data_IF_361365547169
#
_entry.id   IF_361365547169
#
_cell.length_a   1.000
_cell.length_b   1.000
_cell.length_c   1.000
_cell.angle_alpha   90.00
_cell.angle_beta   90.00
_cell.angle_gamma   90.00
#
_symmetry.space_group_name_H-M   'P 1'
#
loop_
_entity.id
_entity.type
_entity.pdbx_description
1 polymer ?
#
# COMPACT_ATOMS: atom_id res chain seq x y z
N UNK A 1 -32.38 58.40 8.17
CA UNK A 1 -31.77 59.10 9.70
C UNK A 1 -30.79 58.38 10.16
N UNK A 2 -28.72 59.02 9.82
CA UNK A 2 -28.54 60.10 10.45
C UNK A 2 -27.55 60.04 11.35
N UNK A 3 -26.15 59.76 11.26
CA UNK A 3 -25.19 60.64 12.58
C UNK A 3 -24.85 59.13 12.75
N UNK A 4 -23.67 59.14 12.64
CA UNK A 4 -22.27 59.86 12.18
C UNK A 4 -21.90 60.20 13.75
N UNK A 5 -20.34 59.56 14.03
CA UNK A 5 -19.47 60.75 14.49
C UNK A 5 -18.08 60.10 14.55
N UNK A 6 -16.80 60.99 13.94
CA UNK A 6 -15.47 60.56 14.50
C UNK A 6 -15.35 61.77 14.93
N UNK A 7 -14.30 62.69 15.48
CA UNK A 7 -13.46 62.99 14.56
C UNK A 7 -11.66 62.14 15.32
N UNK A 8 -10.74 61.90 14.76
CA UNK A 8 -9.63 62.93 14.06
C UNK A 8 -8.65 63.91 15.28
N UNK A 9 -7.63 63.52 15.41
CA UNK A 9 -6.16 63.55 14.88
C UNK A 9 -4.95 64.28 15.29
N UNK A 10 -3.78 63.95 16.06
CA UNK A 10 -2.87 64.79 15.94
C UNK A 10 -1.21 63.75 15.85
N UNK A 11 -0.45 64.05 14.71
CA UNK A 11 0.39 63.99 14.77
C UNK A 11 1.32 64.91 15.63
N UNK A 12 2.87 65.12 15.32
CA UNK A 12 4.32 64.01 15.16
C UNK A 12 5.21 63.66 16.33
N UNK A 13 6.35 63.03 15.83
CA UNK A 13 7.27 63.09 14.66
C UNK A 13 8.11 61.76 14.70
N UNK A 14 8.80 61.96 13.04
CA UNK A 14 9.89 60.98 12.65
C UNK A 14 10.81 60.32 13.25
N UNK A 15 11.12 59.16 12.91
CA UNK A 15 12.82 58.63 13.20
C UNK A 15 12.69 57.58 12.52
N UNK A 16 13.58 57.24 11.11
CA UNK A 16 13.84 56.48 10.66
C UNK A 16 14.65 55.32 10.82
N UNK A 17 14.57 54.00 10.49
CA UNK A 17 14.68 52.54 11.03
C UNK A 17 14.94 51.76 9.96
N UNK A 18 16.05 51.44 9.25
CA UNK A 18 15.88 50.19 8.38
C UNK A 18 15.31 48.94 8.37
N UNK A 19 14.86 48.41 7.24
CA UNK A 19 14.81 47.05 7.10
C UNK A 19 16.26 46.00 7.21
N UNK A 20 15.83 44.81 7.87
CA UNK A 20 17.03 43.88 7.21
C UNK A 20 16.75 42.78 6.05
N UNK A 21 17.55 42.93 5.21
CA UNK A 21 17.91 41.50 4.29
C UNK A 21 19.10 40.77 4.57
N UNK A 22 18.78 39.77 4.88
CA UNK A 22 20.06 38.58 4.68
C UNK A 22 21.05 39.33 3.95
N UNK A 23 21.86 38.95 4.83
CA UNK A 23 23.57 38.70 4.83
C UNK A 23 24.78 38.02 5.46
N UNK A 24 24.57 36.97 5.08
CA UNK A 24 25.84 35.82 5.49
C UNK A 24 27.34 36.57 5.35
N UNK A 25 28.13 36.69 6.44
CA UNK A 25 29.21 36.00 6.68
C UNK A 25 30.01 36.77 7.71
N UNK A 26 31.05 36.13 8.41
CA UNK A 26 32.05 35.94 9.24
C UNK A 26 32.95 35.02 9.50
N UNK A 27 34.50 35.21 8.52
CA UNK A 27 35.82 35.04 9.12
C UNK A 27 36.12 33.31 9.71
N UNK A 28 36.94 32.89 9.14
CA UNK A 28 38.53 32.71 8.83
C UNK A 28 39.39 32.36 9.88
N UNK A 29 39.99 31.67 9.92
CA UNK A 29 41.34 31.24 10.27
C UNK A 29 41.64 29.68 10.21
N UNK A 30 42.93 29.22 9.42
CA UNK A 30 44.19 29.55 9.07
C UNK A 30 44.99 28.70 8.07
N UNK A 31 45.34 28.41 6.98
CA UNK A 31 46.38 27.48 6.43
C UNK A 31 46.55 27.83 5.01
N UNK A 32 47.45 28.54 4.98
CA UNK A 32 48.25 28.57 3.29
C UNK A 32 49.44 27.65 3.32
N UNK A 33 49.21 26.34 2.86
CA UNK A 33 50.44 26.35 1.73
C UNK A 33 49.90 25.30 0.32
N UNK A 34 50.37 25.38 -0.56
CA UNK A 34 50.49 24.92 -1.82
C UNK A 34 49.52 24.21 -2.56
N UNK A 35 48.28 25.12 -2.94
CA UNK A 35 47.45 24.27 -3.74
C UNK A 35 47.42 25.18 -5.35
N UNK A 36 48.01 24.99 -5.74
CA UNK A 36 47.62 26.31 -6.92
C UNK A 36 47.12 24.57 -8.58
N UNK A 37 47.47 23.58 -8.03
CA UNK A 37 47.21 22.12 -8.44
C UNK A 37 45.88 21.35 -8.37
N UNK A 38 45.34 21.68 -7.19
CA UNK A 38 44.15 20.82 -6.72
C UNK A 38 42.49 21.33 -6.95
N UNK A 39 42.73 23.10 -6.85
CA UNK A 39 41.78 23.67 -7.23
C UNK A 39 40.96 23.15 -8.78
N UNK A 40 41.61 23.07 -9.52
CA UNK A 40 41.61 22.87 -11.01
C UNK A 40 41.05 21.31 -11.12
N UNK A 41 41.26 19.97 -10.20
CA UNK A 41 40.95 18.57 -10.32
C UNK A 41 39.15 18.87 -9.80
N UNK A 42 39.01 19.88 -8.60
CA UNK A 42 37.93 19.70 -8.01
C UNK A 42 36.79 20.54 -8.87
N UNK A 43 37.04 21.56 -9.54
CA UNK A 43 36.28 22.02 -10.48
C UNK A 43 35.52 21.12 -11.94
N UNK A 44 36.83 20.73 -12.05
CA UNK A 44 36.70 19.60 -13.15
C UNK A 44 36.05 18.25 -13.00
N UNK A 45 36.03 17.83 -11.82
CA UNK A 45 35.48 16.87 -11.32
C UNK A 45 33.39 16.94 -11.07
N UNK A 46 33.71 18.54 -10.62
CA UNK A 46 32.26 18.96 -10.36
C UNK A 46 31.65 19.11 -11.78
N UNK A 47 32.29 19.77 -12.90
CA UNK A 47 31.91 19.80 -14.28
C UNK A 47 31.45 18.14 -14.64
N UNK A 48 32.30 17.42 -14.01
CA UNK A 48 32.11 15.87 -15.00
C UNK A 48 30.70 15.34 -14.05
N UNK A 49 30.83 15.71 -13.12
CA UNK A 49 29.47 14.82 -12.47
C UNK A 49 28.10 15.74 -12.58
N UNK A 50 27.97 17.14 -12.97
CA UNK A 50 27.22 17.86 -13.69
C UNK A 50 26.82 17.27 -14.94
N UNK A 51 27.95 17.53 -15.81
CA UNK A 51 27.64 16.52 -16.77
C UNK A 51 27.14 15.27 -17.03
N UNK A 52 27.66 14.68 -16.17
CA UNK A 52 27.15 13.17 -16.40
C UNK A 52 25.72 13.25 -15.23
N UNK A 53 25.49 13.92 -14.75
CA UNK A 53 23.69 13.89 -14.23
C UNK A 53 23.31 14.53 -15.36
N UNK A 54 23.43 15.58 -16.13
CA UNK A 54 22.92 16.07 -17.05
C UNK A 54 22.48 15.34 -18.18
N UNK A 55 23.47 14.67 -18.80
CA UNK A 55 23.20 13.20 -19.35
C UNK A 55 22.09 12.11 -19.01
N UNK A 56 22.46 11.74 -17.80
CA UNK A 56 21.74 10.93 -16.71
C UNK A 56 19.90 11.06 -16.88
N UNK A 57 19.74 12.55 -16.93
CA UNK A 57 18.39 13.52 -17.10
C UNK A 57 17.97 13.31 -18.07
N UNK A 58 19.16 13.74 -19.01
CA UNK A 58 18.55 13.48 -20.57
C UNK A 58 17.97 12.13 -20.96
N UNK A 59 18.69 10.98 -20.51
CA UNK A 59 18.46 9.78 -21.08
C UNK A 59 17.27 8.92 -20.36
N UNK A 60 16.78 9.37 -18.63
CA UNK A 60 15.95 9.52 -18.38
C UNK A 60 14.41 9.49 -18.96
N UNK A 61 14.59 10.90 -19.19
CA UNK A 61 13.80 11.68 -19.85
C UNK A 61 12.98 11.05 -21.10
N UNK A 62 14.77 11.01 -22.31
CA UNK A 62 14.18 10.10 -23.57
C UNK A 62 13.71 9.08 -23.34
N UNK A 63 14.09 8.24 -22.26
CA UNK A 63 13.25 6.71 -22.18
C UNK A 63 12.02 7.00 -21.83
N UNK A 64 11.92 8.24 -20.68
CA UNK A 64 9.90 8.43 -20.10
C UNK A 64 9.07 8.76 -21.14
N UNK A 65 9.92 9.93 -22.36
CA UNK A 65 9.14 9.97 -23.86
C UNK A 65 9.16 8.95 -24.66
N UNK A 66 10.29 8.07 -24.74
CA UNK A 66 9.61 6.57 -25.46
C UNK A 66 8.35 5.90 -24.58
N UNK A 67 8.48 5.83 -23.98
CA UNK A 67 7.69 4.73 -22.74
C UNK A 67 6.56 5.41 -22.98
N UNK A 68 6.04 6.51 -23.19
CA UNK A 68 4.52 7.45 -22.86
C UNK A 68 4.32 7.77 -24.59
N UNK A 69 5.09 6.89 -25.54
CA UNK A 69 4.60 7.33 -26.37
C UNK A 69 4.03 6.20 -27.07
N UNK A 70 4.45 4.67 -26.61
CA UNK A 70 3.88 3.00 -27.02
C UNK A 70 2.36 3.26 -25.78
N UNK A 71 1.63 2.79 -26.44
CA UNK A 71 0.24 2.12 -26.15
C UNK A 71 0.75 1.42 -25.19
N UNK A 72 -0.14 0.82 -23.80
CA UNK A 72 0.15 0.00 -22.75
C UNK A 72 -0.35 -1.83 -23.53
N UNK A 73 1.09 -2.38 -23.42
CA UNK A 73 0.72 -3.98 -24.13
C UNK A 73 -0.85 -4.43 -24.11
N UNK A 74 -1.46 -5.30 -25.03
CA UNK A 74 -2.53 -5.71 -24.67
C UNK A 74 -2.23 -6.96 -23.54
N UNK A 75 -1.17 -7.87 -23.79
CA UNK A 75 -1.06 -8.55 -22.37
C UNK A 75 -1.27 -7.84 -20.98
N UNK A 76 -0.57 -7.13 -21.16
CA UNK A 76 -1.22 -6.25 -19.46
C UNK A 76 -2.65 -6.32 -19.23
N UNK A 77 -3.73 -5.88 -20.03
CA UNK A 77 -5.05 -5.92 -19.87
C UNK A 77 -5.38 -7.31 -20.05
N UNK A 78 -5.23 -7.83 -20.65
CA UNK A 78 -5.20 -9.51 -20.54
C UNK A 78 -5.75 -10.18 -19.00
N UNK A 79 -3.92 -9.96 -18.95
CA UNK A 79 -3.78 -10.17 -17.20
C UNK A 79 -4.56 -9.58 -16.25
N UNK A 80 -4.67 -8.60 -16.25
CA UNK A 80 -5.73 -7.52 -15.17
C UNK A 80 -7.02 -8.41 -15.05
N UNK A 81 -7.78 -8.47 -16.53
CA UNK A 81 -8.77 -9.48 -16.73
C UNK A 81 -8.83 -10.24 -15.73
N UNK A 82 -7.86 -11.52 -16.45
CA UNK A 82 -7.66 -12.86 -15.99
C UNK A 82 -7.32 -13.02 -14.07
N UNK A 83 -7.08 -11.52 -14.09
CA UNK A 83 -6.57 -11.56 -12.38
C UNK A 83 -8.24 -11.18 -11.39
N UNK A 84 -9.27 -10.76 -12.12
CA UNK A 84 -9.82 -10.22 -11.56
C UNK A 84 -10.57 -11.90 -11.78
N UNK A 85 -11.05 -12.49 -13.05
CA UNK A 85 -11.32 -13.80 -12.73
C UNK A 85 -11.10 -14.67 -11.71
N UNK A 86 -9.45 -14.74 -11.27
CA UNK A 86 -8.69 -15.56 -10.22
C UNK A 86 -9.37 -14.94 -9.15
N UNK A 87 -9.07 -14.18 -8.49
CA UNK A 87 -9.50 -13.87 -7.37
C UNK A 87 -11.46 -13.81 -7.26
N UNK A 88 -11.96 -13.73 -7.99
CA UNK A 88 -13.19 -14.31 -7.76
C UNK A 88 -13.22 -15.51 -8.06
N UNK A 89 -12.89 -16.54 -8.56
CA UNK A 89 -13.13 -18.05 -8.72
C UNK A 89 -12.29 -18.63 -7.42
N UNK A 90 -11.42 -18.00 -6.59
CA UNK A 90 -10.72 -18.23 -5.03
C UNK A 90 -11.36 -17.78 -4.33
N UNK A 91 -12.52 -16.96 -4.18
CA UNK A 91 -13.45 -16.26 -3.35
C UNK A 91 -12.74 -15.35 -2.33
N UNK A 92 -11.79 -14.49 -3.38
CA UNK A 92 -11.27 -13.95 -2.44
C UNK A 92 -12.16 -12.59 -2.74
N UNK A 93 -12.31 -12.19 -3.69
CA UNK A 93 -13.56 -10.78 -4.38
C UNK A 93 -15.01 -11.74 -5.07
N UNK A 94 -15.73 -10.64 -4.10
CA UNK A 94 -17.14 -10.71 -4.25
C UNK A 94 -17.47 -9.66 -5.56
N UNK A 95 -18.83 -9.61 -5.88
CA UNK A 95 -19.01 -8.50 -6.56
C UNK A 95 -18.76 -7.14 -6.68
N UNK A 96 -17.87 -7.06 -5.32
CA UNK A 96 -17.45 -5.46 -5.32
C UNK A 96 -15.76 -5.49 -5.09
N UNK A 97 -15.23 -6.36 -4.49
CA UNK A 97 -13.74 -6.22 -4.65
C UNK A 97 -13.09 -5.90 -5.91
N UNK A 98 -12.09 -5.70 -6.25
CA UNK A 98 -11.09 -4.86 -6.76
C UNK A 98 -9.50 -5.20 -7.27
N UNK A 99 -9.10 -4.87 -8.76
CA UNK A 99 -7.59 -5.27 -8.68
C UNK A 99 -7.28 -4.20 -9.82
N UNK A 100 -6.38 -3.51 -9.33
CA UNK A 100 -5.65 -2.58 -10.15
C UNK A 100 -4.46 -2.39 -10.50
N UNK A 101 -3.97 -2.20 -11.76
CA UNK A 101 -2.22 -1.87 -12.19
C UNK A 101 -1.98 -0.92 -12.24
N UNK A 102 -1.15 -0.18 -11.94
CA UNK A 102 0.11 1.04 -12.06
C UNK A 102 0.01 1.09 -13.73
N UNK A 103 0.04 2.12 -14.45
CA UNK A 103 0.34 2.26 -15.89
C UNK A 103 1.97 2.13 -16.13
N UNK A 104 2.41 1.25 -16.51
CA UNK A 104 4.08 0.98 -17.04
C UNK A 104 4.38 2.04 -18.02
N UNK A 105 3.71 2.65 -18.69
CA UNK A 105 4.21 3.94 -19.88
C UNK A 105 3.95 5.71 -19.06
N UNK A 106 3.08 5.33 -18.56
CA UNK A 106 2.87 6.93 -17.36
C UNK A 106 2.59 6.45 -16.02
N UNK A 107 3.30 6.13 -15.23
CA UNK A 107 3.36 5.71 -13.69
C UNK A 107 2.55 6.86 -12.93
N UNK A 108 1.81 7.87 -13.17
CA UNK A 108 1.27 8.91 -12.97
C UNK A 108 -0.09 8.12 -12.66
N UNK A 109 -0.78 7.53 -13.48
CA UNK A 109 -1.52 6.76 -13.82
C UNK A 109 -2.18 5.76 -13.15
N UNK A 110 -3.24 4.64 -13.30
CA UNK A 110 -3.34 3.12 -13.29
C UNK A 110 -4.83 2.68 -14.30
N UNK A 111 -4.91 1.39 -14.08
CA UNK A 111 -5.92 0.84 -14.89
C UNK A 111 -6.37 0.10 -13.53
N UNK A 112 -8.03 0.07 -13.75
CA UNK A 112 -8.69 -0.28 -13.04
C UNK A 112 -10.63 -1.01 -13.54
N UNK A 113 -10.73 -2.14 -13.34
CA UNK A 113 -12.38 -2.22 -13.76
C UNK A 113 -13.40 -1.02 -13.54
N UNK A 114 -14.13 -0.18 -14.33
CA UNK A 114 -15.30 0.10 -14.17
C UNK A 114 -16.42 -0.42 -12.65
N UNK A 115 -16.97 -0.14 -12.38
CA UNK A 115 -18.35 -0.26 -11.35
C UNK A 115 -18.92 -1.61 -12.33
N UNK A 116 -18.21 -2.57 -12.57
CA UNK A 116 -18.80 -4.23 -12.98
C UNK A 116 -18.31 -5.46 -11.87
N UNK A 117 -19.04 -6.70 -11.27
CA UNK A 117 -18.27 -7.44 -10.67
C UNK A 117 -17.67 -7.91 -10.99
N UNK A 118 -16.13 -8.30 -10.83
CA UNK A 118 -14.68 -9.05 -11.01
C UNK A 118 -15.09 -10.28 -12.55
N UNK A 119 -16.00 -10.95 -11.82
CA UNK A 119 -16.40 -12.48 -12.41
C UNK A 119 -16.61 -11.79 -14.06
N UNK A 120 -17.18 -10.48 -14.12
CA UNK A 120 -17.65 -10.21 -15.48
C UNK A 120 -17.13 -9.20 -16.42
N UNK A 121 -15.94 -8.57 -15.70
CA UNK A 121 -14.96 -8.05 -16.31
C UNK A 121 -14.90 -8.86 -17.81
N UNK A 122 -14.43 -8.57 -19.32
CA UNK A 122 -14.36 -9.46 -20.22
C UNK A 122 -12.95 -8.56 -21.77
N UNK A 123 -13.60 -7.68 -21.60
CA UNK A 123 -12.73 -6.58 -22.51
C UNK A 123 -12.19 -5.66 -22.08
N UNK A 124 -11.87 -4.73 -23.28
CA UNK A 124 -10.61 -3.25 -22.93
C UNK A 124 -11.45 -2.41 -22.60
N UNK A 125 -12.65 -2.13 -23.24
CA UNK A 125 -13.72 -1.34 -22.72
C UNK A 125 -14.16 -1.52 -21.03
N UNK A 126 -14.11 -2.23 -20.43
CA UNK A 126 -14.31 -2.53 -18.94
C UNK A 126 -13.35 -2.09 -17.87
N UNK A 127 -12.06 -1.64 -18.74
CA UNK A 127 -10.76 -1.21 -17.57
C UNK A 127 -10.78 -0.01 -17.73
N UNK A 128 -11.18 1.15 -17.37
CA UNK A 128 -10.73 2.90 -17.22
C UNK A 128 -9.16 2.75 -16.49
N UNK A 129 -8.59 3.63 -17.04
CA UNK A 129 -7.52 4.98 -16.60
C UNK A 129 -7.88 5.73 -15.55
N UNK A 130 -6.78 5.59 -14.63
CA UNK A 130 -7.35 6.41 -13.19
C UNK A 130 -5.89 7.42 -12.94
N UNK A 131 -5.97 8.80 -12.86
CA UNK A 131 -4.78 9.77 -12.41
C UNK A 131 -4.60 9.30 -10.77
N UNK A 132 -2.96 8.90 -10.53
CA UNK A 132 -2.51 8.60 -9.05
C UNK A 132 -2.80 9.66 -8.14
N UNK A 133 -2.93 10.80 -8.30
CA UNK A 133 -2.90 12.14 -8.05
C UNK A 133 -4.05 12.45 -6.98
N UNK A 134 -5.44 11.66 -7.54
CA UNK A 134 -6.41 12.09 -7.18
C UNK A 134 -7.25 11.61 -7.84
N UNK A 135 -7.44 10.17 -8.42
CA UNK A 135 -8.34 8.83 -8.74
C UNK A 135 -9.06 9.60 -9.84
N UNK A 136 -9.24 10.56 -10.22
CA UNK A 136 -10.28 11.14 -11.18
C UNK A 136 -9.54 10.41 -12.51
N UNK A 137 -11.26 9.81 -13.40
CA UNK A 137 -10.86 9.27 -14.62
C UNK A 137 -9.99 9.79 -15.38
N UNK A 138 -9.09 9.61 -15.96
CA UNK A 138 -8.52 10.13 -17.08
C UNK A 138 -9.50 10.46 -18.35
N UNK A 139 -10.74 9.97 -18.69
CA UNK A 139 -11.50 9.74 -19.52
C UNK A 139 -13.18 10.44 -19.19
N UNK A 140 -13.08 11.62 -19.37
CA UNK A 140 -13.99 12.68 -18.82
C UNK A 140 -15.39 11.98 -18.67
N UNK A 141 -15.98 10.54 -19.91
CA UNK A 141 -17.04 10.07 -20.41
C UNK A 141 -17.31 8.73 -19.70
N UNK A 142 -15.73 8.50 -18.88
CA UNK A 142 -15.69 7.13 -18.41
C UNK A 142 -17.19 7.05 -17.74
N UNK A 143 -17.47 5.60 -17.88
CA UNK A 143 -18.34 4.84 -16.97
C UNK A 143 -18.51 5.11 -15.28
N UNK A 144 -19.46 4.96 -14.44
CA UNK A 144 -18.91 4.63 -13.21
C UNK A 144 -17.90 3.90 -12.63
N UNK A 145 -16.77 4.71 -12.18
CA UNK A 145 -15.85 3.65 -11.83
C UNK A 145 -16.00 3.14 -9.68
N UNK A 146 -15.63 2.25 -9.41
CA UNK A 146 -15.26 1.77 -7.87
C UNK A 146 -15.52 3.37 -7.30
N UNK A 147 -16.46 3.36 -6.24
CA UNK A 147 -16.38 4.75 -5.06
C UNK A 147 -14.63 4.33 -4.44
N UNK A 148 -13.90 2.88 -4.10
CA UNK A 148 -13.10 3.13 -3.31
C UNK A 148 -11.77 3.10 -4.23
N UNK A 149 -11.92 3.59 -5.23
CA UNK A 149 -10.22 3.81 -6.41
C UNK A 149 -9.15 4.44 -5.33
N UNK A 150 -9.68 5.18 -4.56
CA UNK A 150 -8.80 6.03 -3.69
C UNK A 150 -8.02 5.07 -2.63
N UNK A 151 -8.26 3.77 -2.07
CA UNK A 151 -7.46 2.77 -1.81
C UNK A 151 -6.10 2.59 -2.82
N UNK A 152 -6.66 2.32 -4.11
CA UNK A 152 -5.52 2.28 -4.75
C UNK A 152 -4.91 3.39 -5.61
N UNK A 153 -4.75 4.63 -5.89
CA UNK A 153 -4.68 5.79 -5.66
C UNK A 153 -3.65 6.32 -5.05
N UNK A 154 -4.15 6.35 -3.59
CA UNK A 154 -3.02 6.67 -2.56
C UNK A 154 -1.78 5.67 -2.12
N UNK A 155 -1.92 4.75 -2.38
CA UNK A 155 -0.94 3.39 -2.10
C UNK A 155 -0.11 3.83 -3.35
N UNK A 156 -0.18 3.29 -4.87
CA UNK A 156 0.53 4.42 -5.99
C UNK A 156 0.90 5.65 -5.47
N UNK A 157 0.58 6.34 -5.16
CA UNK A 157 0.64 7.52 -4.66
C UNK A 157 2.05 7.62 -3.59
N UNK A 158 1.97 6.91 -2.50
CA UNK A 158 2.72 6.60 -1.31
C UNK A 158 3.78 5.64 -1.76
N UNK A 159 3.74 4.68 -2.54
CA UNK A 159 5.11 3.61 -2.63
C UNK A 159 5.21 3.59 -4.14
N UNK A 160 6.40 4.26 -4.96
CA UNK A 160 6.43 3.87 -6.21
C UNK A 160 6.85 2.73 -6.64
N UNK A 161 7.34 1.87 -5.78
CA UNK A 161 7.94 0.08 -6.00
C UNK A 161 6.60 -0.80 -6.31
N UNK A 162 5.46 -0.25 -6.14
CA UNK A 162 4.09 -0.94 -6.19
C UNK A 162 3.36 -0.61 -7.45
N UNK A 163 3.31 -1.78 -7.79
CA UNK A 163 2.57 -2.06 -9.40
C UNK A 163 0.87 -2.29 -9.63
N UNK A 164 0.83 -3.25 -8.53
CA UNK A 164 -0.44 -3.74 -8.17
C UNK A 164 -1.11 -3.35 -6.88
N UNK A 165 -2.44 -3.34 -6.85
CA UNK A 165 -3.20 -3.02 -5.82
C UNK A 165 -4.51 -4.28 -5.57
N UNK A 166 -4.75 -5.19 -4.77
CA UNK A 166 -6.19 -5.88 -4.38
C UNK A 166 -6.64 -5.62 -3.44
N UNK A 167 -8.04 -4.85 -3.86
CA UNK A 167 -8.62 -4.68 -2.34
C UNK A 167 -10.06 -5.92 -2.09
N UNK A 168 -10.52 -6.13 -0.83
CA UNK A 168 -11.25 -7.40 -1.37
C UNK A 168 -11.95 -7.50 0.39
N UNK A 169 -13.07 -7.94 -0.17
CA UNK A 169 -14.22 -7.84 1.41
C UNK A 169 -14.15 -9.57 2.16
N UNK A 170 -12.82 -10.46 1.54
CA UNK A 170 -13.04 -11.95 2.14
C UNK A 170 -13.69 -12.05 3.77
N UNK A 171 -14.58 -12.79 3.95
CA UNK A 171 -15.17 -13.14 5.10
C UNK A 171 -14.40 -13.67 5.81
N UNK A 172 -12.86 -14.52 5.69
CA UNK A 172 -11.95 -15.02 5.93
C UNK A 172 -10.96 -14.10 6.49
N UNK A 173 -10.88 -12.98 6.19
CA UNK A 173 -10.20 -12.34 7.22
C UNK A 173 -10.62 -11.53 8.47
N UNK A 174 -12.30 -11.30 8.19
CA UNK A 174 -13.08 -10.43 8.85
C UNK A 174 -12.89 -10.41 10.85
N UNK A 175 -12.81 -11.95 11.13
CA UNK A 175 -12.69 -11.84 12.54
C UNK A 175 -10.85 -11.47 13.15
N UNK A 176 -10.38 -11.16 12.82
CA UNK A 176 -8.86 -10.48 12.29
C UNK A 176 -8.90 -9.40 12.60
N UNK A 177 -9.43 -8.74 11.87
CA UNK A 177 -9.65 -7.35 11.38
C UNK A 177 -10.74 -6.57 12.60
N UNK A 178 -11.74 -7.66 13.42
CA UNK A 178 -12.55 -6.87 14.35
C UNK A 178 -11.98 -7.11 15.98
N UNK A 179 -11.05 -8.25 15.84
CA UNK A 179 -10.69 -9.16 17.16
C UNK A 179 -9.77 -8.34 17.69
N UNK A 180 -9.14 -9.03 18.73
CA UNK A 180 -7.47 -8.52 19.16
C UNK A 180 -6.87 -9.92 19.15
N UNK A 181 -7.02 -11.56 17.83
CA UNK A 181 -6.38 -12.00 17.20
C UNK A 181 -5.31 -11.40 16.13
N UNK A 182 -4.35 -11.32 16.24
CA UNK A 182 -3.46 -10.86 15.10
C UNK A 182 -3.46 -11.83 13.70
N UNK A 183 -3.44 -11.50 12.80
CA UNK A 183 -3.42 -12.45 11.54
C UNK A 183 -1.81 -12.73 11.07
N UNK A 184 -1.54 -13.54 11.37
CA UNK A 184 0.16 -13.66 11.42
C UNK A 184 0.33 -15.71 10.95
N UNK A 185 1.47 -15.67 9.79
CA UNK A 185 1.83 -16.67 9.28
C UNK A 185 1.42 -17.96 9.78
N UNK A 186 0.77 -18.89 9.52
CA UNK A 186 0.88 -20.27 10.20
C UNK A 186 1.52 -21.17 9.65
N UNK A 187 1.71 -20.96 8.32
CA UNK A 187 2.21 -22.10 7.27
C UNK A 187 3.47 -21.17 6.13
N UNK A 188 3.85 -22.10 5.41
CA UNK A 188 5.27 -21.33 4.33
C UNK A 188 4.66 -20.24 3.79
N UNK A 189 3.61 -20.86 2.92
CA UNK A 189 3.07 -19.85 2.17
C UNK A 189 2.15 -18.34 2.86
N UNK A 190 1.58 -18.94 4.11
CA UNK A 190 1.02 -17.52 4.33
C UNK A 190 2.65 -16.30 4.56
N UNK A 191 3.59 -16.62 4.64
CA UNK A 191 4.84 -15.79 4.52
C UNK A 191 4.63 -14.60 3.31
N UNK A 192 3.94 -14.32 3.00
CA UNK A 192 3.69 -13.60 1.38
C UNK A 192 3.00 -12.39 2.09
N UNK A 193 2.12 -12.25 2.97
CA UNK A 193 1.33 -11.02 3.71
C UNK A 193 2.00 -10.62 4.64
N UNK A 194 3.67 -11.00 4.82
CA UNK A 194 4.18 -10.07 5.75
C UNK A 194 4.41 -10.52 7.61
N UNK A 195 5.29 -10.91 8.55
CA UNK A 195 4.71 -11.48 9.75
C UNK A 195 3.73 -11.06 10.60
N UNK A 196 2.91 -9.85 10.15
CA UNK A 196 2.04 -9.62 10.53
C UNK A 196 0.80 -8.84 10.07
N UNK A 197 -0.34 -8.84 9.78
CA UNK A 197 -1.39 -7.95 8.88
C UNK A 197 -1.47 -6.87 9.95
N UNK A 198 -1.54 -5.53 9.60
CA UNK A 198 -1.52 -4.48 10.50
C UNK A 198 -3.46 -4.22 10.18
N UNK A 199 -3.47 -3.64 11.21
CA UNK A 199 -5.03 -3.59 11.14
C UNK A 199 -5.19 -1.87 11.03
N UNK A 200 -5.83 -1.54 9.81
CA UNK A 200 -6.60 -0.01 9.67
C UNK A 200 -8.02 0.27 10.11
N UNK A 201 -8.32 0.87 11.30
CA UNK A 201 -9.23 1.49 12.06
C UNK A 201 -9.95 3.07 11.62
N UNK A 202 -10.69 2.82 10.03
CA UNK A 202 -11.29 4.03 9.24
C UNK A 202 -11.67 4.92 10.42
N UNK A 203 -11.99 4.31 11.97
CA UNK A 203 -13.00 5.64 12.46
C UNK A 203 -12.07 6.26 13.60
N UNK A 204 -10.59 6.16 13.12
CA UNK A 204 -9.60 7.14 13.61
C UNK A 204 -9.42 8.11 12.86
N UNK A 205 -9.56 8.28 11.31
CA UNK A 205 -9.65 8.89 10.26
C UNK A 205 -10.20 9.82 9.57
N UNK A 206 -11.66 9.32 10.11
CA UNK A 206 -12.85 10.54 9.99
C UNK A 206 -12.74 11.89 10.39
N UNK A 207 -13.13 12.96 9.45
CA UNK A 207 -12.88 14.02 9.82
C UNK A 207 -14.81 14.78 10.45
N UNK A 208 -14.53 15.96 10.89
CA UNK A 208 -15.98 16.51 11.06
C UNK A 208 -16.38 16.83 9.61
N UNK A 209 -15.78 16.76 8.28
CA UNK A 209 -16.05 17.28 6.93
C UNK A 209 -17.20 16.58 6.72
N UNK A 210 -16.94 15.09 6.72
CA UNK A 210 -16.97 13.51 6.23
C UNK A 210 -18.54 13.82 6.32
N UNK A 211 -19.03 13.88 5.26
CA UNK A 211 -21.08 13.32 5.72
C UNK A 211 -21.25 12.03 5.84
N UNK A 212 -20.74 10.96 5.44
CA UNK A 212 -20.79 9.38 5.74
C UNK A 212 -19.37 8.76 6.40
N UNK A 213 -19.77 8.36 8.04
CA UNK A 213 -18.58 6.91 8.41
C UNK A 213 -19.20 6.27 8.06
N UNK A 214 -19.28 5.71 6.55
CA UNK A 214 -19.79 4.31 6.02
C UNK A 214 -19.06 3.24 5.84
N UNK A 215 -17.60 2.96 6.47
CA UNK A 215 -16.83 2.07 6.39
C UNK A 215 -16.02 2.58 5.32
N UNK A 216 -16.56 2.61 4.36
CA UNK A 216 -15.52 2.78 3.03
C UNK A 216 -14.80 3.89 2.42
N UNK A 217 -13.52 3.43 2.51
CA UNK A 217 -12.39 4.43 1.64
C UNK A 217 -12.60 4.99 -0.01
N UNK A 218 -13.81 6.56 0.39
CA UNK A 218 -14.25 7.56 -0.81
C UNK A 218 -13.37 8.35 -1.06
N UNK A 219 -12.52 8.74 -0.42
CA UNK A 219 -11.93 10.03 -0.54
C UNK A 219 -10.62 10.14 -0.33
N UNK A 220 -9.29 10.64 -0.94
CA UNK A 220 -7.98 11.02 -0.67
C UNK A 220 -7.61 10.98 0.49
N UNK A 221 -8.29 11.56 2.02
CA UNK A 221 -7.46 11.35 3.00
C UNK A 221 -7.64 10.38 3.95
N UNK A 222 -8.86 9.50 3.62
CA UNK A 222 -9.12 7.92 3.85
C UNK A 222 -8.41 7.22 3.42
N UNK A 223 -7.75 7.32 1.96
CA UNK A 223 -7.09 6.64 1.10
C UNK A 223 -5.22 6.71 1.96
N UNK A 224 -5.28 7.99 2.33
CA UNK A 224 -4.10 8.04 2.68
C UNK A 224 -3.70 7.75 3.87
N UNK A 225 -4.37 7.84 4.78
CA UNK A 225 -4.40 7.14 5.91
C UNK A 225 -4.43 5.34 5.86
N UNK A 226 -5.10 4.83 4.97
CA UNK A 226 -4.76 3.27 4.76
C UNK A 226 -3.12 3.51 4.06
N UNK A 227 -3.23 3.77 3.51
CA UNK A 227 -2.05 3.78 3.07
C UNK A 227 -0.64 3.83 3.97
N UNK A 228 -0.78 4.20 5.11
CA UNK A 228 0.19 4.76 6.20
C UNK A 228 0.29 3.60 6.60
N UNK A 229 -0.80 2.49 6.71
CA UNK A 229 -1.19 1.68 7.64
C UNK A 229 -0.49 0.57 7.17
N UNK A 230 0.23 0.19 5.52
CA UNK A 230 0.73 -0.46 5.27
C UNK A 230 2.62 0.09 5.69
N UNK A 231 3.09 1.12 6.47
CA UNK A 231 4.44 1.05 7.61
C UNK A 231 3.99 1.55 8.71
N UNK A 232 3.72 0.07 9.45
CA UNK A 232 3.63 0.34 11.62
C UNK A 232 4.09 1.16 11.83
N UNK A 233 5.33 1.44 11.24
CA UNK A 233 6.28 2.34 12.29
C UNK A 233 5.88 3.95 12.37
N UNK A 234 5.13 4.35 11.43
CA UNK A 234 4.12 5.21 11.37
C UNK A 234 3.11 5.49 11.89
N UNK A 235 2.63 4.74 12.08
CA UNK A 235 1.11 4.64 12.96
C UNK A 235 1.64 4.50 14.40
N UNK A 236 2.55 3.88 14.75
CA UNK A 236 2.80 4.15 16.49
C UNK A 236 3.74 5.77 16.72
N UNK A 237 4.12 6.38 15.64
CA UNK A 237 4.84 7.99 15.50
C UNK A 237 3.31 9.02 16.60
N UNK A 238 2.19 8.69 16.03
CA UNK A 238 1.37 9.95 16.57
C UNK A 238 1.19 10.12 17.74
N UNK A 239 1.60 9.00 18.17
CA UNK A 239 1.79 9.16 20.09
C UNK A 239 3.21 9.92 20.71
N UNK A 240 4.31 9.48 19.89
CA UNK A 240 5.54 9.61 20.59
C UNK A 240 6.40 11.19 20.12
N UNK A 241 5.48 11.56 18.98
CA UNK A 241 6.53 12.66 18.31
C UNK A 241 6.87 14.12 18.93
N UNK A 242 6.33 14.10 20.43
CA UNK A 242 6.97 14.79 21.30
C UNK A 242 8.56 15.30 21.71
N UNK A 243 9.00 13.94 21.55
CA UNK A 243 10.47 13.72 22.09
C UNK A 243 11.33 13.37 20.76
N UNK A 244 10.96 13.14 19.50
CA UNK A 244 11.75 12.60 18.44
C UNK A 244 12.24 13.64 17.56
N UNK A 245 11.51 14.53 17.59
CA UNK A 245 11.36 16.24 16.53
C UNK A 245 12.49 16.90 16.92
N UNK A 246 13.55 16.62 18.00
CA UNK A 246 14.33 17.33 18.43
C UNK A 246 16.19 16.48 17.92
N UNK A 247 16.03 15.36 17.44
CA UNK A 247 17.35 14.47 17.05
C UNK A 247 17.05 14.35 16.08
N UNK A 248 16.17 14.02 14.76
CA UNK A 248 16.99 13.88 13.64
C UNK A 248 15.76 14.56 12.14
N UNK A 249 16.09 15.93 11.73
CA UNK A 249 15.25 16.83 10.98
C UNK A 249 15.51 16.10 9.24
N UNK A 250 15.45 14.73 8.83
CA UNK A 250 15.59 14.56 7.69
C UNK A 250 13.94 13.89 7.56
N UNK A 251 13.28 14.31 7.08
CA UNK A 251 12.18 13.91 5.87
C UNK A 251 12.45 12.64 5.66
N UNK A 252 11.55 11.48 6.29
CA UNK A 252 11.75 10.26 6.27
C UNK A 252 11.41 10.35 4.80
N UNK A 253 11.94 9.96 3.62
CA UNK A 253 11.12 9.18 2.59
C UNK A 253 10.80 7.79 2.35
N UNK A 254 9.49 7.34 2.07
CA UNK A 254 8.67 6.52 2.65
C UNK A 254 9.52 5.60 1.71
N UNK A 255 10.02 3.92 2.28
CA UNK A 255 10.46 3.18 1.17
C UNK A 255 9.42 3.01 -0.36
N UNK A 256 10.08 2.65 -1.23
CA UNK A 256 9.30 2.33 -2.86
C UNK A 256 8.09 1.29 -2.59
N UNK A 257 8.67 0.51 -1.71
CA UNK A 257 7.86 -0.57 -0.87
C UNK A 257 7.50 -1.15 0.37
N UNK A 258 6.43 -0.77 0.56
CA UNK A 258 5.77 -0.87 2.12
C UNK A 258 6.53 -2.09 3.05
N UNK A 259 7.07 -1.63 3.95
CA UNK A 259 7.25 -3.26 4.85
C UNK A 259 6.03 -3.77 5.27
N UNK A 260 4.95 -3.38 5.41
CA UNK A 260 3.95 -4.65 5.68
C UNK A 260 2.90 -4.47 4.28
N UNK A 261 3.22 -6.01 3.44
CA UNK A 261 2.32 -5.83 1.88
C UNK A 261 1.15 -5.95 1.88
N UNK A 262 0.29 -6.78 3.10
CA UNK A 262 -1.17 -6.82 3.96
C UNK A 262 -1.69 -6.07 4.68
N UNK A 263 -3.09 -4.87 4.43
CA UNK A 263 -3.39 -4.18 5.90
C UNK A 263 -4.77 -5.15 5.62
N UNK A 264 -5.19 -5.36 7.33
CA UNK A 264 -6.88 -5.41 7.02
C UNK A 264 -7.72 -4.30 7.52
N UNK A 265 -8.60 -3.93 7.09
CA UNK A 265 -9.40 -2.91 7.47
C UNK A 265 -10.76 -3.34 8.23
N UNK A 266 -10.94 -2.66 9.41
CA UNK A 266 -11.68 -3.01 10.43
C UNK A 266 -13.04 -3.27 10.65
N UNK A 267 -13.93 -4.09 10.59
CA UNK A 267 -14.66 -4.65 10.06
C UNK A 267 -15.23 -4.49 8.11
N UNK A 268 -14.48 -4.09 7.55
CA UNK A 268 -14.47 -4.03 5.62
C UNK A 268 -14.09 -4.90 5.11
N UNK A 269 -12.99 -5.22 5.57
CA UNK A 269 -11.91 -6.36 4.43
C UNK A 269 -10.66 -6.21 4.82
N UNK A 270 -9.68 -6.05 3.50
CA UNK A 270 -8.09 -6.03 3.37
C UNK A 270 -7.84 -5.65 2.15
N UNK A 271 -6.64 -4.59 2.05
CA UNK A 271 -5.36 -4.11 1.08
C UNK A 271 -4.56 -5.08 0.99
N UNK A 272 -3.66 -5.63 -0.20
CA UNK A 272 -2.85 -6.15 -0.50
C UNK A 272 -2.32 -5.46 -1.53
N UNK A 273 -0.74 -5.28 -1.71
CA UNK A 273 -0.15 -5.36 -2.79
C UNK A 273 0.94 -5.65 -3.50
N UNK A 274 0.99 -5.21 -4.29
CA UNK A 274 2.65 -6.35 -5.51
C UNK A 274 3.24 -5.56 -6.22
N UNK A 275 4.75 -6.13 -6.70
CA UNK A 275 5.40 -5.39 -7.27
C UNK A 275 5.31 -5.78 -8.97
N UNK A 276 4.00 -6.71 -8.85
CA UNK A 276 3.40 -7.20 -10.35
C UNK A 276 1.95 -8.01 -10.21
N UNK A 277 1.01 -8.18 -11.08
CA UNK A 277 -0.06 -8.23 -10.66
C UNK A 277 -0.23 -9.48 -10.15
N UNK A 278 0.65 -10.99 -11.00
CA UNK A 278 0.22 -12.09 -10.60
C UNK A 278 1.07 -12.22 -8.84
N UNK A 279 1.93 -11.07 -8.36
CA UNK A 279 2.07 -11.10 -7.17
C UNK A 279 0.99 -10.89 -6.07
N UNK A 280 0.67 -9.28 -6.47
CA UNK A 280 -1.18 -8.96 -5.51
C UNK A 280 -1.58 -10.05 -5.47
N UNK A 281 -2.39 -11.21 -6.54
CA UNK A 281 -3.20 -12.24 -6.99
C UNK A 281 -2.80 -12.70 -5.85
N UNK A 282 -1.39 -13.87 -6.08
CA UNK A 282 -0.89 -14.56 -5.06
C UNK A 282 -1.33 -13.94 -3.78
N UNK A 283 -0.42 -12.78 -3.01
CA UNK A 283 -1.05 -12.58 -1.66
C UNK A 283 -1.92 -12.30 -1.41
N UNK A 284 -3.33 -11.90 -1.82
CA UNK A 284 -4.63 -11.78 -1.72
C UNK A 284 -4.86 -13.37 -1.75
N UNK A 285 -4.83 -14.31 -2.34
CA UNK A 285 -5.09 -15.50 -2.36
C UNK A 285 -4.39 -16.17 -0.93
N UNK A 286 -3.24 -16.60 -0.61
CA UNK A 286 -2.65 -16.77 0.39
C UNK A 286 -2.81 -16.19 2.00
N UNK A 287 -3.25 -14.99 1.57
CA UNK A 287 -4.34 -14.04 2.75
C UNK A 287 -4.61 -15.02 3.34
N UNK A 288 -6.04 -14.87 2.43
CA UNK A 288 -7.05 -16.06 2.91
C UNK A 288 -7.09 -16.88 3.27
N UNK A 289 -6.49 -17.70 2.41
CA UNK A 289 -6.18 -19.14 2.80
C UNK A 289 -5.47 -19.22 4.18
N UNK A 290 -4.14 -18.45 4.65
CA UNK A 290 -3.94 -18.41 6.06
C UNK A 290 -4.79 -17.93 6.80
N UNK A 291 -5.91 -16.97 6.92
CA UNK A 291 -6.14 -16.45 7.98
C UNK A 291 -7.67 -17.90 7.89
N UNK A 292 -8.24 -18.68 7.00
CA UNK A 292 -8.94 -19.43 7.11
C UNK A 292 -7.91 -20.79 7.53
N UNK A 293 -6.69 -21.16 7.89
CA UNK A 293 -6.37 -22.10 8.21
C UNK A 293 -6.25 -21.65 9.89
N UNK A 294 -5.69 -20.38 10.17
CA UNK A 294 -5.40 -19.69 11.65
C UNK A 294 -6.94 -19.84 12.02
N UNK A 295 -7.69 -19.03 11.79
CA UNK A 295 -9.21 -19.55 12.42
C UNK A 295 -9.05 -21.08 12.51
N UNK A 296 -9.35 -21.91 11.82
CA UNK A 296 -9.21 -23.44 12.23
C UNK A 296 -8.52 -24.04 13.01
N UNK A 297 -7.08 -23.81 13.29
CA UNK A 297 -6.00 -24.12 14.03
C UNK A 297 -6.42 -23.23 15.61
N UNK A 298 -7.37 -21.99 15.99
CA UNK A 298 -7.06 -21.32 17.20
C UNK A 298 -8.82 -22.41 17.65
N UNK A 299 -9.71 -22.74 16.59
CA UNK A 299 -10.96 -23.50 17.09
C UNK A 299 -10.81 -24.45 17.74
N UNK A 300 -9.72 -25.59 17.08
CA UNK A 300 -9.01 -27.19 17.53
C UNK A 300 -8.08 -27.11 18.30
N UNK A 301 -7.31 -25.71 18.88
CA UNK A 301 -6.74 -25.83 20.12
C UNK A 301 -7.39 -25.07 21.16
N UNK A 302 -8.39 -24.53 20.80
CA UNK A 302 -9.43 -24.04 22.28
C UNK A 302 -10.02 -25.06 22.43
N UNK A 303 -10.59 -26.12 21.92
CA UNK A 303 -11.31 -27.01 22.04
C UNK A 303 -10.44 -28.42 22.66
N UNK A 304 -9.19 -28.03 22.30
CA UNK A 304 -7.67 -29.07 23.20
C UNK A 304 -7.80 -28.58 24.94
N UNK A 305 -7.71 -27.48 24.60
CA UNK A 305 -7.92 -26.33 25.92
C UNK A 305 -8.54 -27.05 26.83
N UNK A 306 -10.04 -26.99 26.46
CA UNK A 306 -11.22 -27.19 27.19
C UNK A 306 -11.08 -28.68 27.49
N UNK A 307 -10.40 -29.65 26.58
CA UNK A 307 -10.36 -30.99 26.89
C UNK A 307 -9.47 -31.36 28.49
N UNK A 308 -8.28 -30.52 28.69
CA UNK A 308 -7.29 -30.39 29.25
C UNK A 308 -8.19 -29.82 30.70
N UNK A 309 -8.95 -29.06 30.64
CA UNK A 309 -9.73 -28.47 32.00
C UNK A 309 -10.84 -29.47 32.62
N UNK A 310 -11.26 -30.16 31.46
CA UNK A 310 -12.17 -31.57 31.62
C UNK A 310 -11.57 -32.57 32.61
N UNK A 311 -10.13 -33.58 31.94
CA UNK A 311 -9.70 -34.44 32.38
C UNK A 311 -9.23 -33.81 34.25
N UNK A 312 -9.00 -32.63 34.32
CA UNK A 312 -8.52 -32.32 35.81
C UNK A 312 -10.07 -32.01 36.81
N UNK A 313 -11.19 -31.63 35.85
CA UNK A 313 -12.30 -32.31 37.22
C UNK A 313 -13.05 -33.35 37.34
N UNK A 314 -12.00 -34.22 36.24
CA UNK A 314 -12.82 -35.57 36.57
C UNK A 314 -11.59 -36.32 37.40
N UNK A 315 -10.20 -36.06 36.97
CA UNK A 315 -8.64 -36.51 37.78
C UNK A 315 -8.39 -35.96 39.29
N UNK A 316 -9.03 -37.28 39.75
CA UNK A 316 -9.00 -36.50 41.54
C UNK A 316 -7.63 -36.20 41.89
N UNK A 317 -7.51 -35.08 42.84
CA UNK A 317 -6.26 -34.38 43.75
C UNK A 317 -5.15 -34.73 43.30
N UNK A 318 -4.44 -34.69 41.96
CA UNK A 318 -2.92 -34.77 41.41
C UNK A 318 -2.50 -33.72 40.89
N UNK A 319 -3.24 -33.09 40.56
CA UNK A 319 -2.83 -32.16 39.85
C UNK A 319 -3.45 -30.10 40.06
N UNK A 320 -2.24 -29.96 41.08
CA UNK A 320 -2.75 -28.48 42.01
C UNK A 320 -2.07 -27.32 40.96
N UNK A 321 -2.59 -26.71 39.94
CA UNK A 321 -2.06 -25.52 38.92
C UNK A 321 -2.56 -25.17 38.01
N UNK A 322 -2.77 -24.25 37.76
CA UNK A 322 -3.76 -23.86 36.69
C UNK A 322 -2.89 -24.65 35.30
N UNK A 323 -4.39 -25.15 34.56
CA UNK A 323 -4.29 -25.72 33.32
C UNK A 323 -2.86 -25.12 32.18
N UNK A 324 -2.03 -25.69 32.10
CA UNK A 324 -1.01 -25.45 31.42
C UNK A 324 -1.95 -25.06 29.57
N UNK A 325 -2.26 -23.68 29.75
CA UNK A 325 -2.92 -23.09 28.35
C UNK A 325 -1.71 -23.32 26.86
N UNK A 326 -2.17 -24.18 26.32
CA UNK A 326 -1.43 -24.45 24.58
C UNK A 326 -1.76 -23.40 23.46
N UNK A 327 -0.63 -22.52 23.32
CA UNK A 327 -1.35 -22.00 21.95
C UNK A 327 -0.59 -22.16 20.42
N UNK A 328 -1.17 -22.04 19.40
CA UNK A 328 -0.98 -21.92 18.66
C UNK A 328 0.61 -21.61 17.90
N UNK A 329 1.00 -22.76 17.13
CA UNK A 329 2.39 -21.98 16.75
C UNK A 329 2.51 -21.22 15.57
N UNK A 330 3.04 -20.17 15.62
CA UNK A 330 2.96 -19.35 14.23
C UNK A 330 4.55 -19.57 13.43
N UNK A 331 4.79 -18.68 12.00
CA UNK A 331 5.88 -18.92 11.67
C UNK A 331 6.54 -17.72 12.87
N UNK A 332 7.71 -17.38 12.97
CA UNK A 332 8.96 -16.69 13.23
C UNK A 332 8.66 -15.77 12.12
N UNK A 333 9.15 -13.95 12.40
CA UNK A 333 9.60 -13.11 11.41
C UNK A 333 10.33 -13.69 10.21
N UNK A 334 11.40 -14.44 10.86
CA UNK A 334 12.70 -15.48 9.83
C UNK A 334 12.00 -16.21 8.94
N UNK A 335 11.12 -17.05 9.82
CA UNK A 335 10.30 -18.43 9.11
C UNK A 335 9.45 -17.47 7.45
N UNK A 336 8.52 -16.63 7.92
CA UNK A 336 7.63 -16.00 7.35
C UNK A 336 8.25 -15.72 6.72
N UNK A 337 9.87 -14.74 6.50
CA UNK A 337 10.05 -13.93 5.39
C UNK A 337 11.11 -14.75 4.70
N UNK A 338 11.84 -15.76 5.08
CA UNK A 338 12.86 -16.90 4.16
C UNK A 338 11.62 -17.77 3.05
N UNK A 339 10.73 -18.09 3.83
CA UNK A 339 9.81 -18.96 3.07
C UNK A 339 9.33 -17.91 1.56
N UNK A 340 8.79 -16.76 2.29
CA UNK A 340 8.74 -15.97 0.88
C UNK A 340 9.83 -15.99 -0.13
N UNK A 341 11.25 -15.81 0.00
CA UNK A 341 11.79 -15.24 -0.03
C UNK A 341 12.50 -16.57 -1.49
N UNK A 342 12.09 -17.77 -0.41
CA UNK A 342 12.03 -19.48 -1.12
C UNK A 342 10.93 -19.52 -2.28
N UNK A 343 10.03 -19.11 -2.20
CA UNK A 343 8.83 -19.41 -3.33
C UNK A 343 8.13 -18.33 -3.80
N UNK A 344 8.83 -16.84 -3.91
CA UNK A 344 8.69 -15.60 -4.94
C UNK A 344 9.20 -15.84 -6.45
N UNK A 345 10.27 -16.45 -6.36
CA UNK A 345 10.86 -17.24 -8.19
C UNK A 345 9.74 -18.33 -8.56
N UNK A 346 8.91 -18.89 -7.71
CA UNK A 346 8.33 -20.09 -8.43
C UNK A 346 6.79 -19.65 -8.35
N UNK A 347 6.37 -18.59 -8.11
CA UNK A 347 4.96 -17.87 -8.01
C UNK A 347 4.44 -17.88 -9.43
N UNK A 348 4.70 -18.25 -10.41
CA UNK A 348 4.77 -18.55 -11.90
C UNK A 348 3.47 -19.74 -11.69
N UNK A 349 3.98 -20.60 -11.77
CA UNK A 349 3.33 -22.31 -10.70
C UNK A 349 1.91 -22.14 -10.63
N UNK A 350 1.19 -21.62 -9.59
CA UNK A 350 0.37 -21.52 -9.26
C UNK A 350 -0.78 -20.27 -9.85
N UNK A 351 -0.28 -19.14 -10.06
CA UNK A 351 -0.40 -18.15 -11.51
C UNK A 351 -0.88 -19.07 -13.09
N UNK A 352 -0.22 -20.03 -13.44
CA UNK A 352 -0.47 -20.77 -14.93
C UNK A 352 -1.71 -22.09 -14.08
N UNK A 353 -1.74 -22.46 -13.33
CA UNK A 353 -2.83 -23.35 -12.63
C UNK A 353 -3.85 -22.35 -12.55
N UNK A 354 -4.25 -21.27 -12.13
CA UNK A 354 -4.99 -20.46 -11.87
C UNK A 354 -5.91 -20.10 -13.17
N UNK A 355 -5.34 -19.77 -14.24
CA UNK A 355 -5.00 -18.99 -15.20
C UNK A 355 -6.47 -20.45 -16.26
N UNK A 356 -5.60 -21.95 -15.94
CA UNK A 356 -6.00 -22.71 -16.74
C UNK A 356 -7.27 -22.69 -16.00
N UNK A 357 -7.31 -22.80 -14.38
CA UNK A 357 -9.03 -23.11 -14.28
C UNK A 357 -10.11 -22.10 -14.40
N UNK A 358 -9.65 -20.88 -14.70
CA UNK A 358 -10.98 -19.51 -15.37
C UNK A 358 -10.91 -19.88 -16.55
N UNK A 359 -9.72 -20.08 -17.13
CA UNK A 359 -9.98 -20.54 -18.71
C UNK A 359 -10.93 -21.85 -18.90
N UNK A 360 -11.27 -22.32 -18.27
CA UNK A 360 -11.56 -23.80 -18.44
C UNK A 360 -13.47 -23.68 -17.61
N UNK A 361 -13.56 -22.57 -16.87
CA UNK A 361 -14.54 -22.27 -16.43
C UNK A 361 -15.66 -21.42 -17.44
N UNK A 362 -17.04 -22.10 -17.31
CA UNK A 362 -17.95 -21.54 -18.44
C UNK A 362 -18.60 -20.07 -17.91
N UNK A 363 -18.46 -19.57 -16.99
CA UNK A 363 -18.15 -18.14 -15.98
C UNK A 363 -17.44 -16.96 -16.83
N UNK A 364 -16.02 -17.52 -17.05
CA UNK A 364 -14.90 -16.20 -17.35
C UNK A 364 -15.17 -16.43 -18.80
N UNK A 365 -15.08 -14.77 -19.35
CA UNK A 365 -14.16 -14.43 -20.85
C UNK A 365 -13.43 -13.40 -20.56
N UNK A 366 -12.26 -13.50 -21.58
CA UNK A 366 -11.46 -12.55 -21.92
C UNK A 366 -11.35 -12.47 -23.37
N UNK A 367 -11.75 -11.01 -24.04
CA UNK A 367 -11.71 -11.14 -25.34
C UNK A 367 -10.25 -10.75 -25.80
N UNK A 368 -9.51 -10.79 -24.96
CA UNK A 368 -7.93 -10.05 -25.27
C UNK A 368 -7.44 -11.47 -25.07
N UNK A 369 -7.94 -12.81 -24.94
CA UNK A 369 -7.09 -14.07 -25.08
C UNK A 369 -6.14 -14.05 -23.41
N UNK A 370 -5.47 -15.10 -23.55
CA UNK A 370 -4.76 -15.49 -22.24
C UNK A 370 -3.80 -14.80 -22.02
N UNK A 371 -3.77 -14.41 -20.93
CA UNK A 371 -2.06 -13.53 -21.08
C UNK A 371 -0.76 -14.50 -21.00
N UNK A 372 0.39 -13.96 -20.73
CA UNK A 372 1.52 -14.78 -21.34
C UNK A 372 1.92 -15.58 -20.25
N UNK A 373 2.43 -16.71 -20.57
CA UNK A 373 2.62 -17.99 -19.99
C UNK A 373 1.77 -18.56 -19.64
N UNK A 374 0.40 -18.43 -19.81
CA UNK A 374 -0.87 -19.23 -19.34
C UNK A 374 -1.35 -20.48 -20.53
#
# INVERSE_FOLDING_TARGET
MLNQLQPSLSTPPRQQGRSPKFTTWNIVHRFQTNIAGTHNLSLLFIKVLCKHRERTMGEEQRSALLRASKPPPKELFSTLITANHILHYHDVVDAYGHISVRNPQDPNNFFMSRSLAPALVSKREDLEEYRVSDASPINKDAPKGYAERYIHSEIYKKYKGINSVVHAHAEAVLPFSVGSIPLRPVFHMGGVMGVQCPVFDIAQHYKSSDALHSMLVTNEHLGAGLAAAFNPTTMLSRGTNLLRSFVTSQPEVPPDVPPSPTVLMRGHGFACVGTTIEEAVYRAIYTCVNARVQTQSLLMQGTYNIGLVGERFGGGDKETGPAKHEDIKYLSDREAKDSWSAIQGTADRPWNSWCAEVANSSLYHNDLGPPPGA
#
